data_IF_084643454195
#
_entry.id   IF_084643454195
#
_cell.length_a   1.000
_cell.length_b   1.000
_cell.length_c   1.000
_cell.angle_alpha   90.00
_cell.angle_beta   90.00
_cell.angle_gamma   90.00
#
_symmetry.space_group_name_H-M   'P 1'
#
loop_
_entity.id
_entity.type
_entity.pdbx_description
1 polymer ?
#
# COMPACT_ATOMS: atom_id res chain seq x y z
N UNK A 1 25.54 -29.73 -22.40
CA UNK A 1 25.19 -28.73 -22.03
C UNK A 1 25.46 -27.41 -23.27
N UNK A 2 26.57 -27.02 -23.39
CA UNK A 2 26.94 -26.34 -24.90
C UNK A 2 26.48 -26.16 -26.31
N UNK A 3 26.67 -27.49 -26.22
CA UNK A 3 26.15 -28.03 -27.79
C UNK A 3 24.59 -28.33 -27.83
N UNK A 4 23.91 -28.54 -26.80
CA UNK A 4 22.26 -28.38 -26.80
C UNK A 4 22.01 -26.60 -26.83
N UNK A 5 23.03 -26.08 -26.36
CA UNK A 5 22.63 -24.23 -26.27
C UNK A 5 23.12 -24.15 -27.92
N UNK A 6 24.00 -24.02 -28.57
CA UNK A 6 24.54 -23.96 -30.05
C UNK A 6 23.12 -24.44 -30.72
N UNK A 7 22.21 -25.79 -30.51
CA UNK A 7 21.17 -25.84 -31.43
C UNK A 7 20.18 -25.52 -31.17
N UNK A 8 19.77 -25.01 -29.89
CA UNK A 8 18.69 -24.34 -29.58
C UNK A 8 19.08 -23.39 -30.44
N UNK A 9 20.13 -22.30 -30.46
CA UNK A 9 20.17 -20.97 -30.51
C UNK A 9 20.23 -21.15 -32.36
N UNK A 10 20.90 -22.31 -32.93
CA UNK A 10 20.51 -22.80 -34.52
C UNK A 10 19.11 -22.72 -34.95
N UNK A 11 18.34 -23.67 -34.19
CA UNK A 11 17.21 -23.74 -34.54
C UNK A 11 16.07 -22.39 -34.14
N UNK A 12 16.42 -21.40 -33.56
CA UNK A 12 15.84 -19.90 -33.40
C UNK A 12 14.65 -20.25 -32.32
N UNK A 13 15.59 -20.61 -31.29
CA UNK A 13 15.32 -20.69 -29.71
C UNK A 13 14.09 -19.13 -29.40
N UNK A 14 12.83 -19.76 -29.13
CA UNK A 14 11.72 -18.87 -28.68
C UNK A 14 12.12 -17.86 -27.32
N UNK A 15 11.35 -16.53 -27.47
CA UNK A 15 10.98 -15.66 -26.18
C UNK A 15 10.57 -16.54 -24.54
N UNK A 16 9.89 -17.59 -25.12
CA UNK A 16 9.59 -18.25 -23.49
C UNK A 16 10.40 -19.16 -23.27
N UNK A 17 11.47 -19.54 -24.19
CA UNK A 17 12.21 -20.46 -23.71
C UNK A 17 13.72 -19.57 -22.85
N UNK A 18 13.49 -18.93 -23.46
CA UNK A 18 15.21 -17.52 -22.90
C UNK A 18 14.70 -17.80 -21.80
N UNK A 19 13.18 -16.80 -21.57
CA UNK A 19 12.52 -16.61 -20.13
C UNK A 19 12.73 -17.46 -19.17
N UNK A 20 12.75 -18.91 -19.33
CA UNK A 20 13.03 -20.17 -18.83
C UNK A 20 13.73 -20.24 -18.23
N UNK A 21 15.21 -20.00 -19.51
CA UNK A 21 16.50 -20.27 -19.25
C UNK A 21 17.23 -19.12 -18.14
N UNK A 22 16.57 -17.67 -18.21
CA UNK A 22 16.37 -17.11 -17.22
C UNK A 22 16.03 -17.02 -15.85
N UNK A 23 15.09 -17.48 -15.64
CA UNK A 23 14.46 -18.12 -14.39
C UNK A 23 14.87 -19.14 -13.78
N UNK A 24 15.35 -20.25 -14.19
CA UNK A 24 15.84 -21.56 -14.06
C UNK A 24 17.28 -22.31 -14.08
N UNK A 25 17.97 -21.60 -12.93
CA UNK A 25 19.61 -21.63 -13.12
C UNK A 25 20.30 -23.29 -13.48
N UNK A 26 19.60 -23.67 -13.23
CA UNK A 26 19.61 -25.38 -13.34
C UNK A 26 19.57 -26.03 -14.70
N UNK A 27 18.71 -25.24 -15.39
CA UNK A 27 18.61 -25.72 -16.98
C UNK A 27 19.87 -25.45 -17.24
N UNK A 28 20.96 -25.19 -17.09
CA UNK A 28 22.41 -25.13 -17.60
C UNK A 28 23.77 -24.78 -17.17
N UNK A 29 23.34 -23.87 -15.99
CA UNK A 29 24.79 -22.78 -15.40
C UNK A 29 24.32 -21.11 -15.32
N UNK A 30 24.65 -20.56 -14.87
CA UNK A 30 25.17 -19.30 -14.62
C UNK A 30 25.57 -18.67 -15.68
N UNK A 31 26.22 -19.08 -16.41
CA UNK A 31 26.80 -18.43 -18.27
C UNK A 31 25.65 -18.69 -18.96
N UNK A 32 24.66 -19.96 -19.13
CA UNK A 32 24.00 -19.69 -20.38
C UNK A 32 22.54 -18.98 -20.05
N UNK A 33 22.15 -18.32 -18.23
CA UNK A 33 21.76 -17.43 -17.70
C UNK A 33 22.10 -15.71 -18.41
N UNK A 34 22.86 -15.59 -18.53
CA UNK A 34 23.71 -14.45 -18.52
C UNK A 34 23.54 -14.01 -20.36
N UNK A 35 23.61 -15.07 -20.91
CA UNK A 35 23.86 -14.75 -22.47
C UNK A 35 22.25 -15.11 -22.96
N UNK A 36 20.98 -16.08 -22.54
CA UNK A 36 19.51 -15.61 -22.32
C UNK A 36 19.30 -14.25 -22.24
N UNK A 37 19.90 -13.49 -20.89
CA UNK A 37 19.28 -12.25 -20.93
C UNK A 37 19.64 -11.27 -21.91
N UNK A 38 21.42 -11.50 -22.39
CA UNK A 38 21.31 -10.68 -23.37
C UNK A 38 20.45 -10.41 -24.60
N UNK A 39 20.22 -11.80 -25.46
CA UNK A 39 19.91 -12.43 -26.32
C UNK A 39 18.00 -11.95 -26.46
N UNK A 40 17.55 -11.90 -24.90
CA UNK A 40 15.92 -11.43 -24.55
C UNK A 40 16.34 -9.66 -24.99
N UNK A 41 17.26 -9.49 -24.58
CA UNK A 41 17.13 -8.06 -24.20
C UNK A 41 17.43 -7.44 -25.72
N UNK A 42 18.36 -8.02 -26.75
CA UNK A 42 18.53 -7.59 -27.63
C UNK A 42 17.58 -7.92 -28.79
N UNK A 43 16.81 -9.04 -28.41
CA UNK A 43 15.31 -9.33 -29.71
C UNK A 43 14.22 -8.42 -28.44
N UNK A 44 13.83 -8.09 -27.66
CA UNK A 44 13.03 -6.95 -26.76
C UNK A 44 12.49 -6.36 -27.63
N UNK A 45 11.17 -6.38 -28.30
CA UNK A 45 10.33 -5.14 -28.71
C UNK A 45 9.28 -4.86 -27.93
N UNK A 46 9.14 -5.62 -26.36
CA UNK A 46 8.26 -4.88 -25.59
C UNK A 46 8.83 -4.86 -24.20
N UNK A 47 7.97 -3.58 -23.23
CA UNK A 47 8.40 -3.26 -22.52
C UNK A 47 8.03 -4.39 -21.35
N UNK A 48 7.86 -5.18 -21.50
CA UNK A 48 7.43 -6.72 -20.89
C UNK A 48 8.27 -7.36 -20.49
N UNK A 49 9.25 -7.50 -21.97
CA UNK A 49 10.13 -8.41 -22.05
C UNK A 49 11.48 -7.47 -21.16
N UNK A 50 11.93 -6.14 -21.72
CA UNK A 50 12.62 -5.82 -20.62
C UNK A 50 12.34 -5.55 -18.98
N UNK A 51 11.23 -5.20 -18.53
CA UNK A 51 10.97 -5.32 -17.47
C UNK A 51 11.49 -6.68 -16.52
N UNK A 52 11.40 -8.19 -17.81
CA UNK A 52 11.68 -8.92 -17.11
C UNK A 52 12.69 -9.51 -16.77
N UNK A 53 13.58 -9.42 -18.14
CA UNK A 53 15.04 -8.66 -17.55
C UNK A 53 15.37 -8.39 -16.65
N UNK A 54 14.91 -6.67 -16.32
CA UNK A 54 15.54 -6.29 -15.27
C UNK A 54 14.73 -6.60 -13.74
N UNK A 55 13.93 -7.86 -13.72
CA UNK A 55 13.82 -8.13 -12.66
C UNK A 55 13.79 -9.30 -12.22
N UNK A 56 14.70 -10.12 -13.36
CA UNK A 56 15.01 -11.66 -12.72
C UNK A 56 16.80 -10.77 -12.92
N UNK A 57 17.77 -10.62 -13.76
CA UNK A 57 19.07 -10.64 -14.22
C UNK A 57 19.89 -8.85 -13.50
N UNK A 58 20.71 -9.47 -12.39
CA UNK A 58 20.85 -8.35 -11.74
C UNK A 58 21.99 -7.52 -12.48
N UNK A 59 23.13 -8.41 -13.01
CA UNK A 59 24.71 -7.59 -13.79
C UNK A 59 23.27 -7.07 -15.38
N UNK A 60 22.42 -7.76 -15.78
CA UNK A 60 22.20 -6.89 -17.18
C UNK A 60 20.94 -5.81 -16.65
N UNK A 61 20.95 -5.13 -15.62
CA UNK A 61 19.86 -4.19 -15.01
C UNK A 61 19.89 -2.91 -15.74
N UNK A 62 21.11 -2.51 -15.58
CA UNK A 62 21.72 -1.28 -16.31
C UNK A 62 21.67 -1.46 -17.99
N UNK A 63 22.36 -1.90 -18.57
CA UNK A 63 21.65 -2.38 -19.80
C UNK A 63 20.02 -2.03 -19.94
N UNK A 64 19.54 -3.22 -19.58
CA UNK A 64 18.00 -3.33 -19.52
C UNK A 64 16.96 -2.10 -19.28
N UNK A 65 17.73 -1.28 -18.30
CA UNK A 65 17.46 0.12 -18.46
C UNK A 65 17.16 1.33 -19.02
N UNK A 66 18.60 0.98 -19.96
CA UNK A 66 18.78 1.81 -20.70
C UNK A 66 17.73 1.42 -22.17
N UNK A 67 18.16 0.01 -22.96
CA UNK A 67 16.80 -0.09 -23.41
C UNK A 67 15.64 0.05 -23.16
N UNK A 68 14.85 0.16 -22.21
CA UNK A 68 13.86 0.67 -21.74
C UNK A 68 13.48 1.50 -22.30
N UNK A 69 14.14 2.80 -22.05
CA UNK A 69 14.26 4.02 -22.91
C UNK A 69 14.06 4.25 -24.19
N UNK A 70 14.49 3.14 -24.83
CA UNK A 70 14.38 3.48 -26.70
C UNK A 70 12.65 2.91 -26.95
N UNK A 71 12.31 2.36 -25.93
CA UNK A 71 10.89 1.12 -26.42
C UNK A 71 9.79 2.24 -25.61
N UNK A 72 10.17 3.61 -25.14
CA UNK A 72 9.39 4.40 -24.19
C UNK A 72 8.13 3.61 -23.00
N UNK A 73 8.80 4.17 -22.22
CA UNK A 73 7.83 3.01 -20.97
C UNK A 73 6.65 3.72 -20.28
N UNK A 74 6.16 3.13 -20.07
CA UNK A 74 4.84 3.77 -19.12
C UNK A 74 4.98 3.90 -17.36
N UNK A 75 3.82 5.29 -16.80
CA UNK A 75 4.62 5.18 -15.55
C UNK A 75 4.27 3.72 -14.60
N UNK A 76 3.21 2.85 -15.19
CA UNK A 76 3.22 1.60 -14.29
C UNK A 76 4.91 0.77 -14.44
N UNK A 77 5.41 0.87 -16.18
CA UNK A 77 6.60 0.29 -15.98
C UNK A 77 7.98 0.68 -15.05
N UNK A 78 7.73 2.19 -14.59
CA UNK A 78 8.43 2.97 -14.06
C UNK A 78 8.14 2.39 -12.58
N UNK A 79 6.98 2.16 -11.64
CA UNK A 79 6.67 1.65 -10.14
C UNK A 79 7.20 0.17 -10.48
N UNK A 80 6.86 -0.59 -11.47
CA UNK A 80 7.64 -2.36 -11.29
C UNK A 80 9.01 -1.62 -11.69
N UNK A 81 9.63 -1.55 -11.75
CA UNK A 81 11.02 -1.02 -11.71
C UNK A 81 11.34 -0.59 -9.91
N UNK A 82 10.76 0.42 -9.86
CA UNK A 82 10.45 0.62 -7.90
C UNK A 82 10.35 -0.14 -7.09
N UNK A 83 9.42 -0.93 -7.57
CA UNK A 83 8.96 -2.21 -6.62
C UNK A 83 10.08 -3.35 -7.01
N UNK A 84 10.79 -4.02 -7.85
CA UNK A 84 11.70 -4.79 -8.07
C UNK A 84 13.39 -4.78 -7.61
N UNK A 85 13.41 -3.31 -8.56
CA UNK A 85 15.10 -2.74 -8.53
C UNK A 85 15.60 -2.29 -7.52
N UNK A 86 15.80 -2.41 -6.04
CA UNK A 86 16.83 -1.18 -5.68
C UNK A 86 18.06 -0.57 -5.82
N UNK A 87 18.74 -0.78 -7.34
CA UNK A 87 19.51 -0.09 -7.76
C UNK A 87 19.36 0.86 -8.43
N UNK A 88 17.94 0.44 -9.47
CA UNK A 88 17.61 1.56 -10.31
C UNK A 88 16.34 2.28 -9.81
N UNK A 89 15.91 1.85 -8.73
CA UNK A 89 14.77 2.65 -7.76
C UNK A 89 14.64 4.46 -7.76
N UNK A 90 16.47 4.73 -7.56
CA UNK A 90 16.04 6.30 -7.09
C UNK A 90 15.79 6.97 -8.89
N UNK A 91 16.42 6.43 -9.70
CA UNK A 91 16.44 6.85 -10.96
C UNK A 91 14.93 6.59 -11.78
N UNK A 92 14.29 5.55 -11.26
CA UNK A 92 13.07 5.26 -11.99
C UNK A 92 11.99 6.51 -11.02
N UNK A 93 12.36 6.46 -9.84
CA UNK A 93 11.37 7.49 -9.40
C UNK A 93 11.38 8.84 -9.74
N UNK A 94 12.99 9.70 -10.23
CA UNK A 94 13.24 10.80 -10.94
C UNK A 94 12.26 10.78 -12.06
N UNK A 95 12.29 10.02 -13.22
CA UNK A 95 11.56 9.55 -14.00
C UNK A 95 10.07 9.62 -14.03
N UNK A 96 9.30 8.61 -13.10
CA UNK A 96 8.19 8.62 -12.66
C UNK A 96 7.70 10.14 -12.47
N UNK A 97 7.89 10.85 -11.64
CA UNK A 97 8.04 12.37 -10.99
C UNK A 97 7.65 13.14 -12.31
N UNK A 98 8.60 12.95 -13.36
CA UNK A 98 8.29 13.99 -14.89
C UNK A 98 7.94 13.54 -15.77
N UNK A 99 6.83 12.50 -15.14
CA UNK A 99 5.73 11.89 -15.60
C UNK A 99 4.54 12.05 -15.15
N UNK A 100 4.29 12.55 -14.01
CA UNK A 100 3.01 13.26 -13.51
C UNK A 100 2.80 11.76 -12.67
N UNK A 101 3.21 11.01 -11.77
CA UNK A 101 2.04 10.12 -10.99
C UNK A 101 1.23 10.24 -10.69
N UNK A 102 0.40 9.46 -11.11
CA UNK A 102 -1.26 9.31 -10.34
C UNK A 102 -1.00 8.64 -8.40
N UNK A 103 -2.63 8.65 -8.23
CA UNK A 103 -2.55 8.22 -6.73
C UNK A 103 -2.31 6.87 -6.65
N UNK A 104 -2.32 6.00 -7.81
CA UNK A 104 -2.76 4.49 -7.41
C UNK A 104 -0.85 4.04 -7.46
N UNK A 105 -0.26 5.13 -8.39
CA UNK A 105 1.56 4.75 -8.51
C UNK A 105 1.99 4.97 -7.53
N UNK A 106 1.87 6.23 -6.64
CA UNK A 106 2.25 6.99 -5.40
C UNK A 106 2.04 6.36 -4.30
N UNK A 107 0.65 5.44 -4.17
CA UNK A 107 -0.06 4.29 -3.49
C UNK A 107 1.42 3.45 -3.27
N UNK A 108 1.56 2.63 -4.57
CA UNK A 108 2.56 1.24 -4.89
C UNK A 108 3.83 1.62 -4.11
N UNK A 109 4.28 2.95 -4.63
CA UNK A 109 5.54 3.60 -4.16
C UNK A 109 5.44 3.75 -2.36
N UNK A 110 4.49 3.82 -1.98
CA UNK A 110 4.84 4.15 -0.44
C UNK A 110 4.64 2.88 0.00
N UNK A 111 3.32 1.85 -0.32
CA UNK A 111 3.88 0.24 -0.26
C UNK A 111 5.23 -0.16 -0.15
N UNK A 112 5.74 -0.24 -1.50
CA UNK A 112 6.93 -1.22 -1.70
C UNK A 112 8.09 -0.75 -1.32
N UNK A 113 8.33 1.24 -1.60
CA UNK A 113 9.63 1.31 -1.48
C UNK A 113 10.04 2.30 -0.33
N UNK A 114 10.50 1.44 0.46
CA UNK A 114 10.65 2.13 2.09
C UNK A 114 11.42 2.96 2.13
N UNK A 115 12.48 3.35 1.26
CA UNK A 115 13.13 4.40 1.08
C UNK A 115 12.67 5.52 0.38
N UNK A 116 11.74 5.46 -0.47
CA UNK A 116 10.70 6.66 -1.28
C UNK A 116 9.98 7.22 -0.42
N UNK A 117 8.99 6.70 0.52
CA UNK A 117 8.07 6.57 0.96
C UNK A 117 7.37 7.99 1.43
N UNK A 118 8.32 8.25 2.07
CA UNK A 118 7.88 9.83 2.75
C UNK A 118 8.03 10.94 1.10
N UNK A 119 8.97 10.61 0.52
CA UNK A 119 8.51 11.42 -0.83
C UNK A 119 7.60 11.09 -1.68
N UNK A 120 7.02 9.74 -1.61
CA UNK A 120 5.46 9.73 -2.57
C UNK A 120 4.62 10.27 -1.60
N UNK A 121 4.14 10.02 0.03
CA UNK A 121 3.28 10.47 0.61
C UNK A 121 3.09 11.97 0.75
N UNK A 122 4.70 12.73 0.69
CA UNK A 122 4.40 13.96 -0.13
C UNK A 122 3.41 14.73 -1.33
N UNK A 123 4.29 13.65 -1.98
CA UNK A 123 3.24 14.12 -3.40
C UNK A 123 1.54 13.62 -3.46
N UNK A 124 1.82 12.22 -3.00
CA UNK A 124 0.24 12.05 -2.83
C UNK A 124 -0.55 13.15 -2.23
N UNK A 125 0.17 13.82 -0.83
CA UNK A 125 -0.62 15.06 -0.22
C UNK A 125 -1.04 15.91 -0.95
N UNK A 126 -0.02 16.49 -1.95
CA UNK A 126 -0.10 17.44 -3.18
C UNK A 126 -1.13 17.48 -4.21
N UNK A 127 -1.22 16.16 -4.57
CA UNK A 127 -2.39 15.71 -5.60
C UNK A 127 -3.88 15.67 -5.18
N UNK A 128 -4.16 15.35 -3.62
CA UNK A 128 -5.61 15.55 -2.58
C UNK A 128 -4.98 13.92 -2.59
N UNK A 129 -5.08 13.03 -1.00
CA UNK A 129 -5.49 11.89 -1.59
C UNK A 129 -6.87 11.34 -1.33
N UNK A 130 -7.50 10.49 -1.74
CA UNK A 130 -9.16 9.90 -1.15
C UNK A 130 -8.82 9.13 -0.15
N UNK A 131 -10.29 9.24 0.54
CA UNK A 131 -10.54 8.63 1.76
C UNK A 131 -9.94 7.24 1.93
N UNK A 132 -10.23 6.43 0.96
CA UNK A 132 -9.73 4.95 0.78
C UNK A 132 -8.11 4.82 0.35
N UNK A 133 -7.23 6.00 0.05
CA UNK A 133 -5.66 5.96 0.22
C UNK A 133 -5.43 6.25 1.47
N UNK A 134 -6.24 7.36 2.11
CA UNK A 134 -5.89 7.85 3.85
C UNK A 134 -6.27 6.28 4.48
N UNK A 135 -7.50 5.75 4.43
CA UNK A 135 -7.58 4.26 5.24
C UNK A 135 -7.07 3.37 4.55
N UNK A 136 -6.11 2.90 3.78
CA UNK A 136 -5.10 1.79 3.86
C UNK A 136 -4.16 2.47 4.20
N UNK A 137 -3.13 3.75 4.04
CA UNK A 137 -2.15 4.36 5.08
C UNK A 137 -2.38 4.15 6.48
N UNK A 138 -3.61 3.88 6.79
CA UNK A 138 -3.94 4.10 8.47
C UNK A 138 -4.06 2.45 8.81
N UNK A 139 -4.19 1.40 7.68
CA UNK A 139 -4.46 0.37 8.20
C UNK A 139 -2.92 -0.11 8.39
N UNK A 140 -1.96 0.08 7.18
CA UNK A 140 -0.70 -0.95 7.05
C UNK A 140 0.17 0.15 7.69
N UNK A 141 0.50 1.74 8.15
CA UNK A 141 1.14 2.36 8.21
C UNK A 141 1.49 2.59 9.60
N UNK A 142 2.98 2.96 10.04
CA UNK A 142 3.05 3.26 11.59
C UNK A 142 3.32 4.95 11.54
N UNK A 143 3.38 5.12 13.03
CA UNK A 143 4.19 6.67 13.52
C UNK A 143 3.70 7.79 13.15
N UNK A 144 4.18 8.81 12.11
CA UNK A 144 4.04 10.38 12.00
C UNK A 144 2.91 10.23 10.67
N UNK A 145 3.16 9.30 9.53
CA UNK A 145 2.14 9.22 8.15
C UNK A 145 1.15 8.33 8.74
N UNK A 146 0.98 7.53 9.64
CA UNK A 146 -0.14 6.68 10.20
C UNK A 146 -1.38 8.39 10.76
N UNK A 147 -0.27 9.13 11.94
CA UNK A 147 -1.42 10.28 12.00
C UNK A 147 -1.48 11.65 11.24
N UNK A 148 -0.99 11.60 10.45
CA UNK A 148 -1.39 12.44 9.45
C UNK A 148 -2.34 12.30 8.44
N UNK A 149 -2.26 10.79 8.13
CA UNK A 149 -3.76 10.11 7.24
C UNK A 149 -4.66 10.22 8.22
N UNK A 150 -4.61 9.91 9.54
CA UNK A 150 -6.36 10.14 10.65
C UNK A 150 -6.62 11.37 9.85
N UNK A 151 -5.30 12.21 10.91
CA UNK A 151 -5.77 13.43 10.97
C UNK A 151 -6.75 14.07 9.34
N UNK A 152 -6.04 13.74 8.50
CA UNK A 152 -6.74 14.20 6.69
C UNK A 152 -7.94 13.44 7.07
N UNK A 153 -7.98 12.14 6.97
CA UNK A 153 -9.12 11.51 6.98
C UNK A 153 -10.62 12.00 7.65
N UNK A 154 -10.06 12.07 8.77
CA UNK A 154 -11.27 13.40 10.09
C UNK A 154 -11.56 14.57 9.45
N UNK A 155 -10.60 15.18 8.66
CA UNK A 155 -11.07 16.58 7.76
C UNK A 155 -12.21 16.48 6.41
N UNK A 156 -11.85 15.02 5.73
CA UNK A 156 -12.72 15.02 4.44
C UNK A 156 -13.95 14.22 5.22
N UNK A 157 -14.12 14.39 5.79
CA UNK A 157 -15.86 14.14 6.38
C UNK A 157 -16.29 12.20 5.84
N UNK A 158 -15.29 11.24 6.74
CA UNK A 158 -15.10 10.18 6.21
C UNK A 158 -16.78 9.43 6.77
N UNK A 159 -16.82 7.93 6.21
CA UNK A 159 -17.84 7.36 6.35
C UNK A 159 -17.67 6.29 7.81
N UNK A 160 -18.75 5.91 8.27
CA UNK A 160 -19.17 5.50 9.78
C UNK A 160 -17.75 4.24 9.44
N UNK A 161 -17.88 3.48 8.66
CA UNK A 161 -16.89 2.68 8.39
C UNK A 161 -15.39 2.54 8.34
N UNK A 162 -14.68 4.08 7.92
CA UNK A 162 -13.64 4.59 7.65
C UNK A 162 -13.06 5.32 9.69
N UNK A 163 -14.18 5.71 10.26
CA UNK A 163 -14.51 5.90 11.95
C UNK A 163 -13.61 4.71 12.41
N UNK A 164 -14.81 3.94 12.14
CA UNK A 164 -14.07 2.82 12.57
C UNK A 164 -12.38 2.13 12.31
N UNK A 165 -12.29 2.18 11.13
CA UNK A 165 -10.56 1.99 10.97
C UNK A 165 -10.26 3.06 11.43
N UNK A 166 -10.30 4.07 12.00
CA UNK A 166 -9.45 5.08 12.89
C UNK A 166 -9.02 4.33 14.03
N UNK A 167 -10.66 4.08 14.25
CA UNK A 167 -10.96 3.90 16.21
C UNK A 167 -9.70 2.52 16.06
N UNK A 168 -9.91 1.16 15.13
CA UNK A 168 -8.88 0.16 15.45
C UNK A 168 -7.53 -0.04 15.20
N UNK A 169 -7.47 1.23 13.94
CA UNK A 169 -5.82 0.73 13.74
C UNK A 169 -5.13 2.76 13.76
N UNK A 170 -5.76 3.46 14.30
CA UNK A 170 -5.37 4.71 14.85
C UNK A 170 -4.51 4.52 15.73
N UNK A 171 -3.14 5.63 15.76
CA UNK A 171 -1.92 5.36 16.78
C UNK A 171 -2.17 7.06 17.62
N UNK A 172 -3.28 7.45 17.66
CA UNK A 172 -3.35 8.61 18.65
C UNK A 172 -4.80 8.52 19.03
N UNK A 173 -4.53 8.32 20.82
CA UNK A 173 -5.59 8.70 21.31
C UNK A 173 -6.76 9.25 21.06
N UNK A 174 -6.38 10.50 20.91
CA UNK A 174 -6.82 12.28 20.77
C UNK A 174 -7.84 11.59 19.41
N UNK A 175 -6.83 11.51 17.94
CA UNK A 175 -7.60 10.83 17.09
C UNK A 175 -8.76 9.83 16.86
N UNK A 176 -8.31 9.14 18.10
CA UNK A 176 -9.27 8.16 17.80
C UNK A 176 -10.99 8.91 18.95
N UNK A 177 -10.60 9.12 19.57
CA UNK A 177 -11.89 9.87 20.57
C UNK A 177 -12.51 10.91 19.71
N UNK A 178 -11.58 11.37 18.82
CA UNK A 178 -12.47 12.76 17.90
C UNK A 178 -13.23 11.93 16.90
N UNK A 179 -12.58 10.33 16.06
CA UNK A 179 -13.58 9.82 15.26
C UNK A 179 -14.73 8.95 15.85
N UNK A 180 -14.86 8.50 17.45
CA UNK A 180 -16.26 8.31 17.89
C UNK A 180 -16.92 9.46 18.13
N UNK A 181 -16.36 10.47 18.42
CA UNK A 181 -17.54 11.91 18.29
C UNK A 181 -18.22 11.75 17.40
N UNK A 182 -17.45 12.10 16.14
CA UNK A 182 -17.60 12.27 14.75
C UNK A 182 -18.99 10.68 14.28
N UNK A 183 -18.23 9.78 14.65
CA UNK A 183 -19.51 8.61 14.19
C UNK A 183 -20.45 8.84 14.98
N UNK A 184 -20.49 9.17 16.55
CA UNK A 184 -21.82 9.65 16.96
C UNK A 184 -22.72 10.48 16.02
N UNK A 185 -22.34 11.44 16.03
CA UNK A 185 -22.91 12.54 15.18
C UNK A 185 -23.27 11.97 14.23
N UNK A 186 -22.62 11.37 12.91
CA UNK A 186 -23.30 10.46 11.73
C UNK A 186 -24.19 9.63 12.01
N UNK A 187 -25.10 9.32 12.96
CA UNK A 187 -26.04 9.12 13.04
C UNK A 187 -25.76 6.97 13.07
N UNK A 188 -24.70 6.94 14.11
CA UNK A 188 -24.14 5.33 14.16
C UNK A 188 -25.56 4.49 14.66
N UNK A 189 -25.23 3.26 13.73
CA UNK A 189 -25.84 1.96 13.86
C UNK A 189 -25.59 1.09 15.30
N UNK A 190 -26.12 0.14 15.17
CA UNK A 190 -25.67 -0.64 16.65
C UNK A 190 -24.77 -1.11 16.87
N UNK A 191 -23.93 -1.69 15.29
CA UNK A 191 -22.44 -1.65 15.71
C UNK A 191 -21.40 -0.93 15.68
N UNK A 192 -21.41 0.11 14.95
CA UNK A 192 -21.16 1.52 15.55
C UNK A 192 -20.91 1.74 16.53
N UNK A 193 -21.51 1.53 17.38
CA UNK A 193 -22.15 1.96 19.19
C UNK A 193 -21.22 0.58 20.17
N UNK A 194 -21.51 -0.31 19.36
CA UNK A 194 -20.91 -1.33 19.97
C UNK A 194 -19.30 -1.18 19.63
N UNK A 195 -18.62 -0.99 18.68
CA UNK A 195 -17.38 -1.03 18.35
C UNK A 195 -16.73 0.59 19.33
N UNK A 196 -17.91 1.65 19.37
CA UNK A 196 -17.66 3.01 20.19
C UNK A 196 -16.98 2.65 21.98
N UNK A 197 -18.08 1.68 22.46
CA UNK A 197 -18.26 1.38 23.83
C UNK A 197 -16.90 0.27 24.07
N UNK A 198 -16.36 -0.33 23.02
CA UNK A 198 -15.22 -1.18 23.67
C UNK A 198 -14.27 -0.33 23.23
N UNK A 199 -13.70 0.04 22.50
CA UNK A 199 -12.61 1.12 22.10
C UNK A 199 -12.41 1.54 23.13
N UNK A 200 -13.67 2.42 23.92
CA UNK A 200 -13.98 3.53 24.76
C UNK A 200 -13.08 2.89 25.86
N UNK A 201 -13.38 1.85 26.38
CA UNK A 201 -12.81 1.39 27.66
C UNK A 201 -11.83 0.74 27.53
N UNK A 202 -11.03 0.72 26.55
CA UNK A 202 -9.63 0.31 25.97
C UNK A 202 -8.53 1.40 26.62
N UNK A 203 -9.53 2.94 25.80
CA UNK A 203 -8.48 4.29 25.59
C UNK A 203 -8.49 4.84 27.44
N UNK A 204 -9.98 4.74 27.93
CA UNK A 204 -10.23 5.61 29.31
C UNK A 204 -9.86 4.34 30.34
N UNK A 205 -8.53 4.84 30.54
CA UNK A 205 -8.40 3.77 32.47
C UNK A 205 -9.75 4.28 34.06
N UNK A 206 -10.89 3.45 33.41
CA UNK A 206 -11.77 3.48 34.39
C UNK A 206 -11.94 2.93 35.62
N UNK A 207 -11.68 3.42 36.84
CA UNK A 207 -11.89 2.53 38.06
C UNK A 207 -12.65 1.16 38.03
N UNK A 208 -12.52 0.32 38.93
CA UNK A 208 -12.64 -1.04 38.62
C UNK A 208 -14.85 -0.60 38.86
N UNK A 209 -15.13 -0.01 39.81
CA UNK A 209 -16.71 0.33 39.93
C UNK A 209 -17.16 1.42 39.21
N UNK A 210 -16.41 2.13 38.52
CA UNK A 210 -17.02 3.01 37.03
C UNK A 210 -17.03 2.08 36.13
N UNK A 211 -16.05 0.90 35.85
CA UNK A 211 -16.18 0.26 34.56
C UNK A 211 -17.25 -1.14 35.21
N UNK A 212 -18.44 -1.22 36.29
CA UNK A 212 -19.17 -2.03 36.11
C UNK A 212 -20.16 -1.49 36.29
N UNK A 213 -20.36 0.31 36.25
CA UNK A 213 -21.61 0.70 36.29
C UNK A 213 -21.79 1.01 34.77
N UNK A 214 -20.95 1.49 34.13
CA UNK A 214 -21.08 2.00 32.72
C UNK A 214 -21.05 0.22 32.14
N UNK A 215 -21.12 -0.97 32.62
CA UNK A 215 -21.45 -2.12 32.13
C UNK A 215 -23.31 -2.59 31.97
N UNK A 216 -23.83 -2.34 33.45
CA UNK A 216 -24.64 -2.07 33.92
C UNK A 216 -25.65 -1.73 33.49
N UNK A 217 -24.88 -0.55 32.49
CA UNK A 217 -25.65 1.05 32.08
C UNK A 217 -25.62 0.01 30.13
N UNK A 218 -24.68 -0.43 30.15
CA UNK A 218 -24.96 -0.79 28.29
C UNK A 218 -25.61 -1.86 28.49
N UNK A 219 -25.67 -2.87 29.38
CA UNK A 219 -26.69 -4.10 29.20
C UNK A 219 -27.69 -3.49 29.43
N UNK A 220 -28.30 -2.52 29.75
CA UNK A 220 -29.76 -2.33 29.24
C UNK A 220 -29.70 -1.30 27.99
N UNK A 221 -28.86 -0.63 27.68
CA UNK A 221 -28.79 0.25 26.61
C UNK A 221 -29.11 -1.00 25.37
N UNK A 222 -28.21 -2.00 25.61
CA UNK A 222 -28.88 -2.65 24.18
C UNK A 222 -29.89 -3.76 23.70
N UNK A 223 -30.45 -3.47 25.14
CA UNK A 223 -31.97 -3.99 24.83
C UNK A 223 -32.76 -3.15 24.55
N UNK A 224 -33.21 -1.62 24.18
CA UNK A 224 -33.90 -0.76 24.05
C UNK A 224 -33.05 0.39 23.00
N UNK A 225 -32.91 0.17 22.04
CA UNK A 225 -32.09 1.53 20.88
C UNK A 225 -32.32 2.54 20.41
N UNK A 226 -34.17 2.54 20.85
CA UNK A 226 -34.58 4.31 19.90
C UNK A 226 -34.72 4.82 21.04
N UNK A 227 -34.72 4.96 22.45
CA UNK A 227 -35.20 5.80 23.22
C UNK A 227 -34.05 6.66 23.52
N UNK A 228 -32.48 5.66 23.38
CA UNK A 228 -31.24 6.44 24.12
C UNK A 228 -30.31 6.82 23.25
N UNK A 229 -30.09 7.25 22.31
CA UNK A 229 -29.27 8.10 21.27
C UNK A 229 -29.27 9.34 21.84
N UNK A 230 -30.42 9.76 22.31
CA UNK A 230 -30.64 11.00 23.79
C UNK A 230 -29.49 10.76 24.79
N UNK A 231 -29.55 9.41 25.66
CA UNK A 231 -28.65 8.99 26.46
C UNK A 231 -27.25 9.24 26.12
N UNK A 232 -26.77 8.69 25.21
CA UNK A 232 -25.51 8.90 24.84
C UNK A 232 -25.26 10.23 24.02
N UNK A 233 -25.60 11.34 23.91
CA UNK A 233 -25.61 12.47 23.81
C UNK A 233 -25.96 13.54 24.96
N UNK A 234 -25.99 12.77 25.93
CA UNK A 234 -26.07 13.43 27.36
C UNK A 234 -24.70 12.91 28.15
N UNK A 235 -24.61 11.96 28.30
CA UNK A 235 -23.39 11.06 28.68
C UNK A 235 -22.53 12.16 27.01
N UNK A 236 -22.25 13.39 26.94
CA UNK A 236 -21.09 13.72 26.57
C UNK A 236 -19.73 12.37 26.87
N UNK A 237 -18.80 12.70 25.82
CA UNK A 237 -17.80 11.62 26.25
C UNK A 237 -16.71 11.85 27.25
N UNK A 238 -17.30 12.66 28.05
CA UNK A 238 -16.74 12.72 29.78
C UNK A 238 -18.24 12.31 30.57
#
# INVERSE_FOLDING_TARGET
MQKAWENCLEKGISTQDLQAFVKTPFLGGLWFKEEAGELLLQRSSSVEEVLFVIENMRSLRLKAWDKLWEIEPTAHALVRVIKWTRSLRRKAWMKLLQMGPDRDDLMTVIEKARNLRWEAWRKLIEIGPTNENLEEIIRYRHGKMKYEATKRLLSQRPSNRQLGTIMLYGNSRKLTLESMEVLISNNPDMEDIKSIYHHYQMIIPVSKRKRRLKHEAWDKFKDTPEGQLKSLRRIKLF
#
